data_IF_488368211203
#
_entry.id   IF_488368211203
#
_cell.length_a   1.000
_cell.length_b   1.000
_cell.length_c   1.000
_cell.angle_alpha   90.00
_cell.angle_beta   90.00
_cell.angle_gamma   90.00
#
_symmetry.space_group_name_H-M   'P 1'
#
loop_
_entity.id
_entity.type
_entity.pdbx_description
1 polymer ?
#
# COMPACT_ATOMS: atom_id res chain seq x y z
N UNK A 1 -8.10 -0.23 -4.85
CA UNK A 1 -7.50 1.09 -4.34
C UNK A 1 -6.42 0.59 -3.69
N UNK A 2 -5.05 0.98 -3.85
CA UNK A 2 -4.30 0.78 -2.79
C UNK A 2 -4.18 1.60 -1.66
N UNK A 3 -3.74 0.55 -0.64
CA UNK A 3 -2.95 1.04 0.72
C UNK A 3 -1.93 0.59 1.75
N UNK A 4 -1.17 1.29 2.51
CA UNK A 4 -0.14 0.81 3.21
C UNK A 4 -0.73 0.18 4.61
N UNK A 5 -0.40 -1.29 4.50
CA UNK A 5 -0.41 -1.59 6.32
C UNK A 5 1.07 -1.98 6.65
N UNK A 6 0.66 -1.64 8.03
CA UNK A 6 1.94 -2.24 8.88
C UNK A 6 1.31 -2.88 10.16
N UNK A 7 2.39 -3.74 10.45
CA UNK A 7 2.11 -4.71 11.41
C UNK A 7 0.71 -5.44 10.53
N UNK A 8 0.50 -5.83 9.76
CA UNK A 8 -0.85 -5.92 9.20
C UNK A 8 -2.05 -5.37 9.20
N UNK A 9 -2.05 -4.42 10.18
CA UNK A 9 -2.75 -3.29 9.91
C UNK A 9 -3.19 -2.65 8.99
N UNK A 10 -4.41 -2.42 8.60
CA UNK A 10 -4.32 -1.45 6.88
C UNK A 10 -5.09 -0.28 7.39
N UNK A 11 -4.45 0.49 6.84
CA UNK A 11 -4.97 2.19 6.20
C UNK A 11 -5.63 2.10 5.33
N UNK A 12 -6.80 1.87 5.79
CA UNK A 12 -7.73 2.37 4.67
C UNK A 12 -8.55 3.65 4.66
N UNK A 13 -8.36 4.63 5.66
CA UNK A 13 -8.51 6.02 5.95
C UNK A 13 -7.59 7.10 5.28
N UNK A 14 -6.47 6.20 4.73
CA UNK A 14 -5.60 7.12 3.82
C UNK A 14 -4.89 6.40 2.73
N UNK A 15 -5.57 6.01 1.72
CA UNK A 15 -5.17 5.62 0.41
C UNK A 15 -4.20 5.84 -0.28
N UNK A 16 -2.70 5.48 -0.42
CA UNK A 16 -1.98 5.99 -1.53
C UNK A 16 -1.99 6.06 -3.24
N UNK A 17 -3.12 4.90 -3.40
CA UNK A 17 -4.11 5.46 -4.52
C UNK A 17 -5.36 4.84 -4.47
N UNK A 18 -6.17 5.77 -5.51
CA UNK A 18 -7.51 5.50 -5.44
C UNK A 18 -8.35 5.64 -7.15
N UNK A 19 -9.47 5.55 -7.23
CA UNK A 19 -10.08 5.44 -8.62
C UNK A 19 -9.15 5.35 -10.06
N UNK A 20 -8.21 4.31 -9.84
CA UNK A 20 -7.84 3.33 -11.20
C UNK A 20 -8.21 2.12 -11.87
N UNK A 21 -7.89 1.96 -12.79
CA UNK A 21 -8.35 0.49 -13.18
C UNK A 21 -7.34 -0.61 -12.62
N UNK A 22 -7.47 -1.87 -11.99
CA UNK A 22 -6.67 -2.51 -11.34
C UNK A 22 -5.90 -3.54 -12.72
N UNK A 23 -6.84 -3.58 -14.28
CA UNK A 23 -6.49 -4.20 -15.53
C UNK A 23 -4.67 -3.32 -16.17
N UNK A 24 -4.85 -2.14 -15.47
CA UNK A 24 -3.37 -1.98 -16.07
C UNK A 24 -2.22 -2.87 -16.07
N UNK A 25 -1.36 -3.71 -15.63
CA UNK A 25 -1.23 -4.59 -15.11
C UNK A 25 -0.03 -4.03 -14.60
N UNK A 26 0.21 -2.84 -14.54
CA UNK A 26 0.99 -2.45 -13.06
C UNK A 26 0.45 -0.46 -13.15
N UNK A 27 0.68 -0.13 -11.83
CA UNK A 27 0.39 1.12 -11.42
C UNK A 27 1.50 1.53 -10.34
N UNK A 28 1.99 2.33 -10.44
CA UNK A 28 3.19 3.37 -9.54
C UNK A 28 2.49 4.17 -8.64
N UNK A 29 2.82 4.04 -7.23
CA UNK A 29 2.58 4.94 -6.15
C UNK A 29 3.79 5.27 -5.20
N UNK A 30 2.88 6.68 -5.04
CA UNK A 30 4.51 7.32 -4.24
C UNK A 30 4.12 7.16 -2.53
N UNK A 31 5.06 6.33 -1.59
CA UNK A 31 4.61 6.46 -0.11
C UNK A 31 5.20 8.32 -0.16
N UNK A 32 4.03 8.60 1.07
CA UNK A 32 3.97 9.96 2.02
C UNK A 32 5.43 10.01 2.29
N UNK A 33 6.16 11.16 2.37
CA UNK A 33 6.86 11.67 2.90
C UNK A 33 7.44 11.72 4.67
N UNK A 34 6.24 11.71 4.83
CA UNK A 34 5.77 11.76 6.68
C UNK A 34 5.83 10.47 6.73
N UNK A 35 6.03 9.41 6.16
CA UNK A 35 5.40 8.12 6.58
C UNK A 35 6.58 7.20 7.74
N UNK A 36 6.39 6.90 8.96
CA UNK A 36 7.49 6.72 9.45
C UNK A 36 8.80 5.30 9.07
N UNK A 37 9.81 5.12 9.42
CA UNK A 37 10.10 4.34 8.62
C UNK A 37 9.78 2.84 9.76
N UNK A 38 10.70 2.03 8.95
CA UNK A 38 9.52 0.63 10.04
C UNK A 38 10.22 -0.62 8.44
N UNK A 39 10.26 -2.14 8.80
CA UNK A 39 10.36 -2.93 8.44
C UNK A 39 9.40 -3.87 8.51
N UNK A 40 8.11 -3.67 8.90
CA UNK A 40 6.51 -4.36 8.82
C UNK A 40 5.64 -3.46 7.90
N UNK A 41 6.05 -3.43 6.99
CA UNK A 41 5.34 -2.70 5.80
C UNK A 41 5.11 -3.52 4.56
N UNK A 42 3.49 -3.18 4.30
CA UNK A 42 3.20 -4.21 3.33
C UNK A 42 1.84 -3.25 2.33
N UNK A 43 2.09 -3.50 0.89
CA UNK A 43 1.34 -2.76 -0.02
C UNK A 43 -0.18 -3.79 -0.14
N UNK A 44 -1.11 -3.19 0.17
CA UNK A 44 -2.30 -4.19 0.14
C UNK A 44 -3.40 -3.29 -1.31
N UNK A 45 -3.47 -4.23 -2.45
CA UNK A 45 -4.19 -3.77 -3.69
C UNK A 45 -5.50 -4.19 -3.64
N UNK A 46 -6.70 -3.80 -3.61
CA UNK A 46 -8.07 -4.35 -3.29
C UNK A 46 -8.47 -3.88 -4.85
N UNK A 47 -9.47 -5.06 -5.26
CA UNK A 47 -10.25 -5.28 -6.27
C UNK A 47 -11.82 -5.72 -5.43
N UNK A 48 -12.12 -6.74 -5.66
CA UNK A 48 -13.30 -7.52 -5.00
C UNK A 48 -12.41 -8.28 -3.37
N UNK A 49 -11.13 -8.68 -3.60
CA UNK A 49 -10.74 -8.94 -2.15
C UNK A 49 -9.26 -8.33 -2.04
N UNK A 50 -8.54 -8.41 -1.01
CA UNK A 50 -7.57 -7.49 -0.76
C UNK A 50 -6.20 -8.00 -1.07
N UNK A 51 -5.12 -8.01 -1.56
CA UNK A 51 -4.19 -9.29 -1.67
C UNK A 51 -2.63 -7.87 -1.46
N UNK A 52 -1.76 -8.80 -0.81
CA UNK A 52 -0.60 -8.31 0.40
C UNK A 52 0.03 -8.58 -0.79
N UNK A 53 1.56 -7.88 -0.73
CA UNK A 53 2.71 -8.47 -0.80
C UNK A 53 3.51 -8.25 0.29
N UNK A 54 4.57 -9.06 -0.07
CA UNK A 54 5.75 -9.38 0.64
C UNK A 54 6.04 -8.06 1.36
N UNK A 55 6.65 -8.10 2.87
CA UNK A 55 6.94 -7.27 3.98
C UNK A 55 7.90 -6.48 3.48
N UNK A 56 8.08 -5.24 3.62
CA UNK A 56 9.07 -4.51 3.20
C UNK A 56 9.93 -3.20 4.24
N UNK A 57 10.84 -2.91 4.35
CA UNK A 57 11.26 -1.90 4.78
C UNK A 57 11.36 -0.53 4.12
N UNK A 58 10.19 0.86 4.96
CA UNK A 58 10.82 2.15 4.47
C UNK A 58 11.72 2.72 5.33
N UNK A 59 12.79 3.63 4.56
CA UNK A 59 13.68 3.72 5.58
C UNK A 59 13.93 5.38 5.25
N UNK A 60 14.45 5.95 6.15
CA UNK A 60 14.69 7.54 6.55
C UNK A 60 15.17 8.86 4.87
#
# INVERSE_FOLDING_TARGET
MIVLAKDGLQDYQHPIASNFSILLGRYEVHIPQNTTPGDDYAVVLFGDSGNYSPTFTIEA
#
